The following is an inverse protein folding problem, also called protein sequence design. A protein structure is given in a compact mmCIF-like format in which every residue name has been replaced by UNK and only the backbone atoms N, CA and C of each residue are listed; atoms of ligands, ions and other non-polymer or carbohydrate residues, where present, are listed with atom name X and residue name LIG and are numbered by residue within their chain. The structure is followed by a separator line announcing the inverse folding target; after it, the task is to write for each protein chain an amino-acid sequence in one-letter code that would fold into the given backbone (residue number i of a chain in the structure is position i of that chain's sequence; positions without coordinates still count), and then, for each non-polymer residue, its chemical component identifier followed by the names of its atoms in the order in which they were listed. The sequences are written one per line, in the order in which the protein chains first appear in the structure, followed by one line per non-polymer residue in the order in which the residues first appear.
data_IF_737706145815
#
_entry.id   IF_737706145815
#
_cell.length_a   1.000
_cell.length_b   1.000
_cell.length_c   1.000
_cell.angle_alpha   90.00
_cell.angle_beta   90.00
_cell.angle_gamma   90.00
#
_symmetry.space_group_name_H-M   'P 1'
#
loop_
_entity.id
_entity.type
_entity.pdbx_description
1 polymer ?
#
# COMPACT_ATOMS: atom_id res chain seq x y z
N UNK A 1 9.60 -11.68 3.82
CA UNK A 1 8.24 -12.24 4.16
C UNK A 1 7.67 -12.53 2.96
N UNK A 2 6.81 -12.90 2.87
CA UNK A 2 5.94 -13.00 1.43
C UNK A 2 4.88 -12.18 1.82
N UNK A 3 4.08 -11.62 0.80
CA UNK A 3 3.45 -10.39 0.46
C UNK A 3 1.38 -10.90 0.51
N UNK A 4 1.58 -10.08 1.53
CA UNK A 4 0.21 -10.92 2.03
C UNK A 4 -1.23 -10.01 1.18
N UNK A 5 -1.96 -10.70 0.58
CA UNK A 5 -2.44 -9.93 -0.78
C UNK A 5 -4.13 -10.36 0.33
N UNK A 6 -4.20 -11.23 1.22
CA UNK A 6 -5.40 -11.17 2.44
C UNK A 6 -5.77 -10.44 3.08
N UNK A 7 -5.00 -9.25 3.03
CA UNK A 7 -4.94 -8.38 4.60
C UNK A 7 -6.15 -7.87 4.77
N UNK A 8 -6.66 -8.27 5.96
CA UNK A 8 -7.54 -7.29 6.46
C UNK A 8 -7.51 -6.09 7.11
N UNK A 9 -8.01 -4.84 6.28
CA UNK A 9 -7.73 -3.56 6.61
C UNK A 9 -8.82 -3.71 7.86
N UNK A 10 -7.76 -3.07 8.90
CA UNK A 10 -8.99 -2.47 10.23
C UNK A 10 -10.06 -1.55 9.94
N UNK A 11 -10.26 -0.69 10.93
CA UNK A 11 -11.12 0.04 10.63
C UNK A 11 -10.42 1.80 10.64
N UNK A 12 -9.11 1.97 10.90
CA UNK A 12 -7.96 2.86 11.11
C UNK A 12 -6.62 1.92 11.27
N UNK A 13 -5.68 3.20 10.71
CA UNK A 13 -4.41 3.13 10.56
C UNK A 13 -3.81 2.22 11.76
N UNK A 14 -4.46 3.06 13.02
CA UNK A 14 -4.02 3.11 14.51
C UNK A 14 -4.26 1.39 14.77
N UNK A 15 -5.02 0.66 14.19
CA UNK A 15 -5.44 -0.58 14.64
C UNK A 15 -4.31 -1.31 13.79
N UNK A 16 -3.57 -0.73 13.27
CA UNK A 16 -2.47 -1.77 12.49
C UNK A 16 -2.20 -2.67 12.93
N UNK A 17 -1.79 -4.49 13.12
CA UNK A 17 -0.52 -4.95 14.56
C UNK A 17 0.80 -4.95 13.73
N UNK A 18 1.46 -3.85 13.74
CA UNK A 18 2.38 -3.68 12.95
C UNK A 18 3.95 -3.92 14.33
N UNK A 19 4.58 -5.08 14.19
CA UNK A 19 5.84 -5.25 15.73
C UNK A 19 6.53 -3.65 15.42
N UNK A 20 7.01 -3.82 17.53
CA UNK A 20 7.37 -2.54 17.57
C UNK A 20 8.93 -2.16 17.22
N UNK A 21 9.65 -1.43 16.16
CA UNK A 21 10.43 -1.45 15.65
C UNK A 21 10.25 -2.22 14.22
N UNK A 22 9.35 -2.55 13.52
CA UNK A 22 9.39 -2.62 12.06
C UNK A 22 8.52 -1.99 11.41
N UNK A 23 8.72 -1.51 10.19
CA UNK A 23 7.96 -0.96 9.27
C UNK A 23 6.49 -1.97 8.46
N UNK A 24 5.72 -1.60 8.18
CA UNK A 24 4.85 -2.19 7.40
C UNK A 24 4.50 -1.41 6.28
N UNK A 25 4.37 -2.08 5.08
CA UNK A 25 3.78 -1.46 4.35
C UNK A 25 2.62 -1.66 3.36
N UNK A 26 1.35 -0.73 3.00
CA UNK A 26 0.05 -1.40 2.67
C UNK A 26 -0.02 -0.34 0.70
N UNK A 27 0.46 -1.25 0.55
CA UNK A 27 -0.30 -1.09 -0.95
C UNK A 27 -1.48 -1.34 -1.62
N UNK A 28 -2.49 -0.31 -1.64
CA UNK A 28 -4.22 0.08 -2.25
C UNK A 28 -3.80 -0.45 -3.84
N UNK A 29 -4.47 -1.38 -4.70
CA UNK A 29 -4.67 -1.97 -6.26
C UNK A 29 -5.55 -1.39 -6.27
N UNK A 30 -5.85 -1.44 -7.63
CA UNK A 30 -7.01 -1.82 -7.97
C UNK A 30 -7.42 -3.21 -8.23
N UNK A 31 -8.88 -3.54 -8.00
CA UNK A 31 -9.14 -4.91 -8.28
C UNK A 31 -8.87 -5.60 -9.55
N UNK A 32 -8.72 -7.14 -9.74
CA UNK A 32 -8.78 -7.35 -11.16
C UNK A 32 -10.24 -7.43 -11.70
N UNK A 33 -10.34 -7.24 -13.18
CA UNK A 33 -11.10 -7.34 -13.92
C UNK A 33 -11.63 -8.37 -14.03
N UNK A 34 -12.99 -8.69 -13.71
CA UNK A 34 -13.02 -10.08 -14.29
C UNK A 34 -13.12 -10.37 -15.96
N UNK A 35 -13.30 -9.58 -16.44
CA UNK A 35 -13.23 -10.13 -18.00
C UNK A 35 -11.32 -9.78 -18.48
N UNK A 36 -10.38 -8.98 -18.08
CA UNK A 36 -9.20 -9.09 -18.48
C UNK A 36 -8.46 -9.76 -17.46
N UNK A 37 -8.37 -10.10 -16.23
CA UNK A 37 -7.77 -10.69 -15.29
C UNK A 37 -6.87 -10.11 -14.83
N UNK A 38 -6.95 -8.79 -15.05
CA UNK A 38 -6.12 -7.58 -14.59
C UNK A 38 -6.33 -6.41 -13.86
N UNK A 39 -5.57 -5.88 -13.13
CA UNK A 39 -6.32 -4.38 -12.25
C UNK A 39 -7.18 -3.05 -13.42
N UNK A 40 -8.05 -3.17 -13.50
CA UNK A 40 -8.68 -2.08 -14.16
C UNK A 40 -7.53 -0.50 -14.56
N UNK A 41 -7.25 -0.46 -13.08
CA UNK A 41 -6.39 0.98 -13.42
C UNK A 41 -4.63 0.45 -13.95
N UNK A 42 -4.81 0.90 -15.15
CA UNK A 42 -3.53 0.85 -15.90
C UNK A 42 -2.00 1.15 -15.08
N UNK A 43 -2.12 2.27 -14.16
CA UNK A 43 -0.91 2.91 -13.53
C UNK A 43 -1.00 1.35 -12.59
N UNK A 44 -2.05 0.88 -12.01
CA UNK A 44 -1.72 -0.62 -11.21
C UNK A 44 -0.96 -1.24 -11.58
N UNK A 45 -1.16 -1.60 -13.04
CA UNK A 45 -0.31 -2.51 -13.57
C UNK A 45 0.88 -2.03 -13.90
N UNK A 46 0.97 -1.18 -14.12
CA UNK A 46 2.42 -0.57 -14.60
C UNK A 46 3.04 -0.45 -13.30
N UNK A 47 2.94 -0.32 -11.91
CA UNK A 47 3.58 -0.01 -10.57
C UNK A 47 3.45 -1.42 -9.89
N UNK A 48 2.52 -2.48 -10.28
CA UNK A 48 2.79 -4.26 -9.54
C UNK A 48 4.24 -4.66 -9.60
N UNK A 49 4.83 -5.25 -10.68
CA UNK A 49 6.11 -5.30 -11.10
C UNK A 49 7.00 -4.79 -10.11
N UNK A 50 6.78 -3.18 -9.57
CA UNK A 50 8.00 -2.57 -9.04
C UNK A 50 7.45 -2.71 -7.62
N UNK A 51 6.33 -2.67 -7.11
CA UNK A 51 5.90 -3.06 -5.76
C UNK A 51 6.61 -4.87 -5.66
N UNK A 52 6.22 -5.63 -6.18
CA UNK A 52 6.63 -7.07 -6.20
C UNK A 52 8.02 -7.24 -6.12
N UNK A 53 8.94 -6.63 -6.97
CA UNK A 53 10.19 -6.39 -6.87
C UNK A 53 10.73 -5.79 -5.87
N UNK A 54 10.33 -5.08 -5.45
CA UNK A 54 10.51 -4.16 -3.79
C UNK A 54 10.65 -5.28 -2.13
N UNK A 55 9.03 -5.80 -2.61
CA UNK A 55 8.74 -6.30 -1.41
C UNK A 55 8.86 -7.77 -1.41
N UNK A 56 9.11 -8.61 -2.68
CA UNK A 56 9.13 -10.34 -2.74
C UNK A 56 10.95 -10.66 -2.46
N UNK A 57 10.43 -11.06 -1.47
CA UNK A 57 11.90 -11.26 -0.62
C UNK A 57 11.89 -11.80 0.46
N UNK A 58 12.52 -12.39 1.36
CA UNK A 58 12.95 -13.38 2.62
C UNK A 58 13.31 -12.07 3.19
N UNK A 59 14.07 -11.28 2.75
CA UNK A 59 14.70 -9.84 3.99
C UNK A 59 14.38 -8.73 3.21
N UNK A 60 13.16 -8.80 2.99
CA UNK A 60 12.18 -7.52 2.51
C UNK A 60 11.25 -7.02 3.18
N UNK A 61 10.78 -6.11 3.89
CA UNK A 61 9.73 -5.48 4.47
C UNK A 61 8.40 -6.09 4.37
N UNK A 62 7.67 -6.19 5.51
CA UNK A 62 6.58 -6.89 5.21
C UNK A 62 5.52 -5.95 4.29
N UNK A 63 4.85 -6.33 3.43
CA UNK A 63 4.22 -5.16 2.90
C UNK A 63 2.45 -6.06 2.43
N UNK A 64 1.57 -5.43 2.43
CA UNK A 64 0.21 -6.01 2.14
C UNK A 64 -0.47 -5.52 0.88
N UNK A 65 -1.14 -5.99 0.10
CA UNK A 65 -1.53 -5.81 -0.93
C UNK A 65 -3.21 -5.66 -0.87
N UNK A 66 -3.75 -4.59 -1.37
CA UNK A 66 -4.65 -4.46 -0.71
C UNK A 66 -5.66 -4.46 -2.36
N UNK A 67 -6.73 -5.05 -2.33
CA UNK A 67 -7.71 -4.34 -3.61
C UNK A 67 -8.56 -3.97 -3.45
N UNK A 68 -8.58 -2.56 -3.31
CA UNK A 68 -9.94 -1.13 -2.99
C UNK A 68 -11.51 -1.81 -3.98
N UNK A 69 -11.32 -2.90 -4.33
CA UNK A 69 -12.38 -3.00 -5.28
C UNK A 69 -12.48 -2.87 -6.96
N UNK A 70 -14.30 -3.13 -7.08
CA UNK A 70 -14.46 -2.73 -8.53
C UNK A 70 -14.02 -1.03 -8.71
N UNK A 71 -14.12 -0.97 -10.29
CA UNK A 71 -14.05 1.04 -10.72
C UNK A 71 -15.24 1.80 -9.84
N UNK A 72 -16.31 0.67 -10.21
CA UNK A 72 -17.74 1.58 -9.97
C UNK A 72 -17.54 1.48 -7.98
N UNK A 73 -17.32 1.00 -7.35
CA UNK A 73 -16.92 1.24 -6.04
C UNK A 73 -15.87 1.72 -5.51
N UNK A 74 -15.12 1.99 -6.27
CA UNK A 74 -13.99 2.68 -5.82
C UNK A 74 -14.29 4.10 -6.20
N UNK A 75 -15.31 4.91 -6.93
CA UNK A 75 -15.51 5.66 -7.54
C UNK A 75 -16.32 6.86 -6.22
N UNK A 76 -17.23 5.71 -5.25
CA UNK A 76 -18.54 6.10 -4.50
C UNK A 76 -17.24 7.02 -3.76
N UNK A 77 -18.21 7.79 -3.26
CA UNK A 77 -17.25 8.86 -2.29
C UNK A 77 -17.82 8.20 -0.75
N UNK A 78 -18.27 7.21 -0.74
CA UNK A 78 -18.64 6.48 1.00
C UNK A 78 -17.07 5.53 0.95
N UNK A 79 -16.42 5.43 -0.05
CA UNK A 79 -15.69 4.42 0.50
C UNK A 79 -14.85 3.91 1.19
N UNK A 80 -14.78 3.32 2.29
CA UNK A 80 -14.33 3.12 3.02
C UNK A 80 -12.11 3.58 3.45
N UNK A 81 -12.16 3.32 1.98
CA UNK A 81 -10.29 3.57 1.26
C UNK A 81 -10.01 5.13 1.36
N UNK A 82 -11.00 5.51 0.64
CA UNK A 82 -11.41 7.37 0.86
C UNK A 82 -11.94 7.78 1.81
N UNK A 83 -12.92 7.55 2.88
CA UNK A 83 -13.09 8.28 4.18
C UNK A 83 -12.12 7.89 5.03
N UNK A 84 -11.86 6.63 5.74
CA UNK A 84 -10.71 5.62 6.35
C UNK A 84 -9.65 6.04 6.42
N UNK A 85 -8.87 5.59 5.18
CA UNK A 85 -7.33 5.60 4.90
C UNK A 85 -6.99 6.95 4.11
N UNK A 86 -8.14 7.82 3.57
CA UNK A 86 -7.63 8.62 3.01
C UNK A 86 -6.81 8.58 1.64
N UNK A 87 -7.26 7.60 1.08
CA UNK A 87 -7.23 7.15 -0.14
C UNK A 87 -7.79 7.65 -1.43
N UNK A 88 -7.64 8.40 -2.08
CA UNK A 88 -7.94 8.87 -3.45
C UNK A 88 -7.80 8.39 -4.85
N UNK A 89 -6.27 8.18 -5.06
CA UNK A 89 -5.40 7.71 -6.28
C UNK A 89 -5.45 6.44 -5.89
N UNK A 90 -5.37 5.35 -7.10
CA UNK A 90 -5.10 4.24 -6.90
C UNK A 90 -3.96 3.78 -8.05
N UNK A 91 -2.42 3.69 -8.00
CA UNK A 91 -1.96 2.74 -7.09
C UNK A 91 -2.04 3.22 -5.81
N UNK A 92 -1.54 3.22 -4.48
CA UNK A 92 -1.05 4.20 -3.57
C UNK A 92 -0.43 3.14 -2.57
N UNK A 93 1.07 3.43 -2.12
CA UNK A 93 1.84 2.70 -1.16
C UNK A 93 1.82 3.89 0.05
N UNK A 94 1.51 3.09 1.14
CA UNK A 94 1.57 3.97 2.62
C UNK A 94 2.71 3.20 3.09
N UNK A 95 3.35 3.57 3.80
CA UNK A 95 4.42 3.40 4.91
C UNK A 95 3.83 3.42 6.22
N UNK A 96 3.73 2.65 7.28
CA UNK A 96 3.14 2.67 8.53
C UNK A 96 4.60 2.48 9.69
N UNK A 97 4.46 3.20 10.57
CA UNK A 97 6.03 2.32 11.63
C UNK A 97 4.67 2.35 12.99
N UNK A 98 5.36 1.96 13.86
CA UNK A 98 4.99 1.67 15.40
C UNK A 98 6.31 1.91 15.98
N UNK A 99 6.30 3.09 16.29
CA UNK A 99 7.71 3.63 17.23
C UNK A 99 6.98 3.13 18.67
N UNK A 100 5.63 3.30 18.91
CA UNK A 100 5.13 3.32 20.12
C UNK A 100 4.13 2.11 20.23
N UNK A 101 2.92 2.91 21.15
CA UNK A 101 1.64 1.83 21.29
C UNK A 101 0.82 1.96 19.87
N UNK A 102 0.65 2.88 18.79
CA UNK A 102 0.22 2.94 17.99
C UNK A 102 0.98 2.79 16.76
N UNK A 103 0.41 2.94 15.66
CA UNK A 103 0.26 2.51 14.26
C UNK A 103 0.27 4.23 13.77
N UNK A 104 1.32 4.52 13.01
CA UNK A 104 1.49 5.75 12.43
C UNK A 104 2.14 6.09 10.98
N UNK A 105 1.50 6.76 10.39
CA UNK A 105 1.79 6.63 8.73
C UNK A 105 2.99 7.93 9.09
N UNK A 106 4.16 7.50 8.35
CA UNK A 106 5.44 7.60 8.13
C UNK A 106 5.86 8.44 6.92
N UNK A 107 5.03 7.59 5.69
CA UNK A 107 5.05 8.36 4.23
C UNK A 107 4.21 8.14 3.54
N UNK A 108 3.65 8.27 1.99
CA UNK A 108 3.09 8.03 0.79
C UNK A 108 3.48 8.09 -0.32
N UNK A 109 3.86 7.16 -1.09
CA UNK A 109 3.87 7.48 -2.78
C UNK A 109 2.21 7.05 -3.48
N UNK A 110 1.77 7.53 -4.12
CA UNK A 110 1.06 7.57 -5.27
C UNK A 110 0.96 7.77 -6.67
N UNK A 111 0.37 6.74 -7.55
CA UNK A 111 0.20 6.37 -8.98
C UNK A 111 2.11 6.19 -9.57
N UNK A 112 2.66 7.01 -9.97
CA UNK A 112 3.76 7.57 -10.81
C UNK A 112 4.67 7.62 -9.25
N UNK A 113 4.50 7.81 -8.43
CA UNK A 113 5.42 8.10 -7.21
C UNK A 113 6.45 7.01 -6.95
N UNK A 114 5.24 5.21 -7.39
CA UNK A 114 5.62 4.60 -7.13
C UNK A 114 6.39 3.85 -7.91
N UNK A 115 7.12 4.38 -8.96
CA UNK A 115 7.45 4.18 -10.36
C UNK A 115 8.92 4.57 -10.06
N UNK A 116 9.25 5.55 -9.51
CA UNK A 116 10.20 6.32 -9.10
C UNK A 116 11.46 5.16 -7.97
N UNK A 117 11.95 4.72 -8.39
CA UNK A 117 12.49 3.88 -7.71
C UNK A 117 13.24 4.77 -6.71
N UNK A 118 14.38 5.77 -6.99
CA UNK A 118 14.26 6.74 -5.86
C UNK A 118 13.16 7.02 -4.36
N UNK A 119 12.39 7.50 -4.75
CA UNK A 119 11.08 8.07 -3.88
C UNK A 119 11.03 6.27 -3.27
N UNK A 120 11.00 5.45 -3.90
CA UNK A 120 10.31 4.26 -3.36
C UNK A 120 11.46 4.04 -2.53
N UNK A 121 12.67 3.56 -2.65
CA UNK A 121 14.19 3.48 -1.81
C UNK A 121 13.85 4.19 -0.77
N UNK A 122 13.86 5.49 -1.09
CA UNK A 122 13.79 6.48 0.09
C UNK A 122 12.62 6.13 1.62
N UNK A 123 11.60 5.74 0.74
CA UNK A 123 10.05 5.38 1.72
C UNK A 123 10.51 4.08 2.20
N UNK A 124 11.34 3.10 1.72
CA UNK A 124 11.07 1.66 2.46
C UNK A 124 12.57 1.69 3.05
N UNK A 125 14.11 2.39 3.00
CA UNK A 125 14.86 2.21 3.51
C UNK A 125 14.57 2.96 5.26
N UNK A 126 13.86 4.30 5.18
CA UNK A 126 13.27 4.84 6.61
C UNK A 126 14.66 5.73 6.82
N UNK A 127 14.91 6.55 6.24
CA UNK A 127 15.32 8.14 5.57
C UNK A 127 14.61 8.58 7.18
N UNK A 128 14.63 8.40 7.86
CA UNK A 128 14.27 9.22 9.53
C UNK A 128 15.37 10.01 9.15
N UNK A 129 14.73 11.43 8.26
CA UNK A 129 15.63 12.69 8.15
C UNK A 129 16.09 13.09 9.93
N UNK A 130 16.82 12.76 10.24
CA UNK A 130 17.96 13.43 11.54
C UNK A 130 18.10 14.83 11.83
#
# INVERSE_FOLDING_TARGET
MPITQDFTLPSSAESLQISPGSAFFIAFLASKDPNTKKPWCPDVVAALPTLEATFKGEKKPAAAFVEVGQRPDWKEAKNVFRTKWNVHNVPTLVRYEKPGSDAKEVGRLIEGEILDESRLQELISGSSKN
#
